data_IF_386159718151
#
_entry.id   IF_386159718151
#
_cell.length_a   1.000
_cell.length_b   1.000
_cell.length_c   1.000
_cell.angle_alpha   90.00
_cell.angle_beta   90.00
_cell.angle_gamma   90.00
#
_symmetry.space_group_name_H-M   'P 1'
#
loop_
_entity.id
_entity.type
_entity.pdbx_description
1 polymer ?
#
# COMPACT_ATOMS: atom_id res chain seq x y z
N UNK A 1 -15.89 47.06 -1.85
CA UNK A 1 -14.58 46.56 -1.73
C UNK A 1 -14.39 44.88 -1.06
N UNK A 2 -15.45 44.79 0.09
CA UNK A 2 -15.30 43.42 0.59
C UNK A 2 -15.69 42.58 0.03
N UNK A 3 -16.54 42.54 -0.83
CA UNK A 3 -17.35 41.24 -1.39
C UNK A 3 -16.04 40.86 -2.59
N UNK A 4 -14.97 41.50 -2.97
CA UNK A 4 -14.35 41.26 -4.08
C UNK A 4 -13.29 40.59 -3.24
N UNK A 5 -13.04 40.72 -1.94
CA UNK A 5 -11.57 40.68 -1.06
C UNK A 5 -11.98 39.03 -0.42
N UNK A 6 -13.57 38.67 0.22
CA UNK A 6 -13.68 37.54 0.69
C UNK A 6 -14.25 36.54 -0.98
N UNK A 7 -14.23 36.89 -2.21
CA UNK A 7 -14.45 36.14 -3.26
C UNK A 7 -13.35 35.75 -3.91
N UNK A 8 -12.17 36.49 -3.75
CA UNK A 8 -10.96 36.21 -3.88
C UNK A 8 -9.89 35.19 -2.56
N UNK A 9 -10.59 35.52 -1.46
CA UNK A 9 -10.22 34.29 -0.87
C UNK A 9 -10.70 33.33 -0.93
N UNK A 10 -11.88 33.12 -1.11
CA UNK A 10 -12.19 31.46 -1.23
C UNK A 10 -11.85 30.94 -2.64
N UNK A 11 -11.75 31.57 -3.99
CA UNK A 11 -10.97 31.13 -4.58
C UNK A 11 -9.46 30.80 -4.44
N UNK A 12 -9.31 31.48 -3.66
CA UNK A 12 -7.72 31.10 -3.38
C UNK A 12 -8.03 29.67 -2.24
N UNK A 13 -8.45 29.23 -1.39
CA UNK A 13 -8.73 28.43 -0.16
C UNK A 13 -9.24 27.41 -1.32
N UNK A 14 -10.54 27.28 -1.97
CA UNK A 14 -10.59 26.58 -3.22
C UNK A 14 -9.31 25.73 -3.88
N UNK A 15 -8.43 27.00 -4.62
CA UNK A 15 -7.27 26.11 -5.43
C UNK A 15 -6.46 25.63 -4.63
N UNK A 16 -6.22 25.68 -3.48
CA UNK A 16 -5.35 25.16 -2.34
C UNK A 16 -5.85 24.15 -1.80
N UNK A 17 -7.29 23.97 -1.68
CA UNK A 17 -7.53 22.76 -1.06
C UNK A 17 -7.77 21.66 -2.70
N UNK A 18 -7.45 22.37 -3.48
CA UNK A 18 -7.63 21.32 -5.00
C UNK A 18 -6.31 20.83 -5.26
N UNK A 19 -5.61 21.62 -5.05
CA UNK A 19 -4.25 21.21 -4.79
C UNK A 19 -3.74 20.25 -3.72
N UNK A 20 -4.54 20.27 -2.57
CA UNK A 20 -3.80 19.39 -2.04
C UNK A 20 -4.47 18.44 -1.93
N UNK A 21 -5.70 17.91 -2.36
CA UNK A 21 -6.88 16.99 -2.64
C UNK A 21 -5.90 16.27 -4.17
N UNK A 22 -5.38 16.64 -5.38
CA UNK A 22 -5.16 16.20 -6.05
C UNK A 22 -3.26 15.22 -5.81
N UNK A 23 -2.91 16.29 -4.63
CA UNK A 23 -1.55 15.44 -4.27
C UNK A 23 -1.53 14.28 -3.64
N UNK A 24 -3.03 14.30 -2.91
CA UNK A 24 -3.38 13.08 -1.74
C UNK A 24 -3.91 11.94 -2.63
N UNK A 25 -4.81 12.43 -3.77
CA UNK A 25 -5.13 10.89 -4.95
C UNK A 25 -3.41 10.83 -5.50
N UNK A 26 -2.77 11.37 -5.97
CA UNK A 26 -1.27 11.10 -6.43
C UNK A 26 -0.51 10.39 -5.20
N UNK A 27 -0.67 10.23 -3.88
CA UNK A 27 0.60 10.01 -2.96
C UNK A 27 -0.02 8.18 -2.73
N UNK A 28 -1.72 8.31 -3.00
CA UNK A 28 -2.35 7.31 -2.71
C UNK A 28 -2.27 6.00 -4.56
N UNK A 29 -2.31 6.96 -5.26
CA UNK A 29 -1.89 6.56 -6.70
C UNK A 29 -0.30 5.52 -7.04
N UNK A 30 0.19 6.21 -6.18
CA UNK A 30 1.87 5.68 -6.18
C UNK A 30 2.08 4.53 -6.02
N UNK A 31 3.33 3.48 -6.49
CA UNK A 31 4.12 2.55 -6.57
C UNK A 31 4.69 2.66 -5.29
N UNK A 32 5.14 1.70 -4.69
CA UNK A 32 5.90 1.74 -2.97
C UNK A 32 6.97 2.01 -2.91
N UNK A 33 7.85 2.03 -4.42
CA UNK A 33 9.21 2.67 -4.04
C UNK A 33 9.26 3.90 -4.47
N UNK A 34 7.74 4.57 -5.46
CA UNK A 34 7.98 5.87 -5.66
C UNK A 34 7.72 6.71 -4.43
N UNK A 35 6.94 6.19 -3.70
CA UNK A 35 6.73 6.37 -2.34
C UNK A 35 7.45 6.69 -1.27
N UNK A 36 8.49 5.97 -1.42
CA UNK A 36 9.76 5.77 -0.69
C UNK A 36 10.56 7.06 -0.90
N UNK A 37 10.92 7.03 -2.33
CA UNK A 37 11.55 8.19 -2.91
C UNK A 37 10.60 10.23 -3.04
N UNK A 38 9.62 9.78 -3.28
CA UNK A 38 8.91 10.76 -3.25
C UNK A 38 8.49 11.54 -1.32
N UNK A 39 8.62 10.61 -0.39
CA UNK A 39 9.13 10.68 1.29
C UNK A 39 10.50 11.22 1.38
N UNK A 40 11.53 10.65 0.59
CA UNK A 40 12.49 11.19 0.87
C UNK A 40 12.85 12.54 0.85
N UNK A 41 12.33 12.71 -0.94
CA UNK A 41 12.01 14.72 -1.05
C UNK A 41 11.69 15.12 -0.24
N UNK A 42 10.45 14.89 0.21
CA UNK A 42 9.52 15.73 0.99
C UNK A 42 10.52 16.07 2.48
N UNK A 43 11.20 15.19 2.87
CA UNK A 43 11.86 15.44 3.81
C UNK A 43 13.49 15.80 3.56
N UNK A 44 13.46 16.44 2.33
CA UNK A 44 15.11 17.13 2.06
C UNK A 44 16.14 16.23 1.55
N UNK A 45 15.67 14.98 1.97
CA UNK A 45 16.82 13.97 2.06
C UNK A 45 17.85 13.44 1.12
N UNK A 46 18.98 13.64 0.58
CA UNK A 46 19.31 12.38 -0.33
C UNK A 46 19.36 10.97 -0.20
N UNK A 47 20.20 10.42 -1.03
CA UNK A 47 19.84 9.33 -1.03
C UNK A 47 20.50 8.41 0.01
N UNK A 48 22.23 8.84 0.21
CA UNK A 48 23.16 8.68 0.81
C UNK A 48 22.47 8.82 2.45
N UNK A 49 21.84 10.40 2.91
CA UNK A 49 21.46 10.44 4.54
C UNK A 49 20.25 9.56 4.77
N UNK A 50 19.34 9.13 3.80
CA UNK A 50 18.57 8.41 3.75
C UNK A 50 18.95 7.04 4.11
N UNK A 51 19.74 6.46 3.66
CA UNK A 51 20.24 5.08 3.45
C UNK A 51 20.96 4.74 4.58
N UNK A 52 21.94 6.15 5.37
CA UNK A 52 22.34 6.10 6.54
C UNK A 52 21.01 5.89 8.00
N UNK A 53 20.35 6.76 7.98
CA UNK A 53 19.10 6.44 8.72
C UNK A 53 18.54 4.94 8.74
N UNK A 54 18.38 4.53 7.95
CA UNK A 54 17.85 3.03 8.19
C UNK A 54 18.75 2.06 7.31
N UNK A 55 20.41 2.54 7.72
CA UNK A 55 21.26 1.46 8.13
C UNK A 55 21.52 0.63 6.94
N UNK A 56 21.58 0.87 5.47
CA UNK A 56 21.74 0.12 4.20
C UNK A 56 22.71 0.82 3.61
N UNK A 57 23.07 0.02 2.72
CA UNK A 57 23.87 0.72 1.69
C UNK A 57 23.02 1.75 0.42
N UNK A 58 23.29 2.54 0.41
CA UNK A 58 23.24 4.03 -0.70
C UNK A 58 22.59 3.09 -1.80
N UNK A 59 23.42 2.16 -2.89
CA UNK A 59 23.57 1.57 -4.01
C UNK A 59 21.95 0.66 -3.78
N UNK A 60 21.80 0.00 -2.36
CA UNK A 60 20.51 -0.75 -1.82
C UNK A 60 19.38 0.26 -1.58
N UNK A 61 19.24 1.32 -1.01
CA UNK A 61 18.22 2.14 -1.43
C UNK A 61 17.87 2.81 -2.94
N UNK A 62 19.09 2.43 -3.71
CA UNK A 62 18.81 3.36 -5.14
C UNK A 62 18.22 2.45 -6.12
N UNK A 63 18.89 1.39 -5.73
CA UNK A 63 18.11 -0.36 -6.36
C UNK A 63 16.33 -0.35 -5.89
N UNK A 64 16.02 0.26 -4.85
CA UNK A 64 15.25 0.01 -4.01
C UNK A 64 13.95 0.89 -4.75
N UNK A 65 14.76 2.39 -4.85
CA UNK A 65 13.54 3.78 -5.42
C UNK A 65 13.42 3.61 -6.89
N UNK A 66 13.93 2.72 -7.40
CA UNK A 66 13.63 2.42 -8.55
C UNK A 66 13.20 1.05 -9.38
N UNK A 67 12.66 0.28 -8.19
CA UNK A 67 12.10 -1.08 -8.24
C UNK A 67 12.93 -1.91 -8.62
N UNK A 68 14.11 -2.09 -8.62
CA UNK A 68 14.90 -3.31 -8.85
C UNK A 68 15.38 -4.34 -7.77
N UNK A 69 14.44 -3.60 -5.94
CA UNK A 69 14.91 -4.42 -5.46
C UNK A 69 13.66 -3.88 -4.22
N UNK A 70 12.99 -4.91 -3.84
CA UNK A 70 12.04 -5.10 -2.58
C UNK A 70 12.89 -4.79 -1.51
N UNK A 71 12.66 -4.12 -0.30
CA UNK A 71 12.98 -4.16 1.44
C UNK A 71 12.48 -5.03 1.88
N UNK A 72 13.21 -5.69 2.64
CA UNK A 72 12.83 -6.85 4.06
C UNK A 72 11.60 -5.64 4.81
N UNK A 73 10.93 -6.64 5.68
CA UNK A 73 10.51 -6.49 7.00
C UNK A 73 10.84 -4.96 7.55
N UNK A 74 12.06 -5.30 8.03
CA UNK A 74 13.03 -4.59 9.03
C UNK A 74 12.93 -3.38 8.41
N UNK A 75 13.65 -3.45 7.08
CA UNK A 75 13.97 -1.54 6.39
C UNK A 75 12.42 -1.06 5.90
N UNK A 76 11.18 -1.78 6.07
CA UNK A 76 9.59 -1.32 6.08
C UNK A 76 9.40 -0.54 7.58
N UNK A 77 9.80 -1.35 8.77
CA UNK A 77 9.67 -0.77 9.91
C UNK A 77 10.42 0.73 9.94
N UNK A 78 11.97 0.29 9.57
CA UNK A 78 12.96 2.21 9.92
C UNK A 78 12.41 2.88 8.79
N UNK A 79 11.69 2.67 7.84
CA UNK A 79 11.13 3.73 7.11
C UNK A 79 10.09 4.31 7.45
N UNK A 80 8.98 3.31 8.34
CA UNK A 80 8.29 3.98 8.83
C UNK A 80 8.43 4.81 10.20
N UNK A 81 9.33 4.14 10.60
CA UNK A 81 10.49 5.45 11.82
C UNK A 81 10.53 6.44 11.33
N UNK A 82 11.10 6.82 10.33
CA UNK A 82 11.78 7.81 9.48
C UNK A 82 11.00 8.58 9.31
N UNK A 83 10.17 8.20 8.48
CA UNK A 83 8.89 8.99 8.02
C UNK A 83 7.79 9.41 8.72
N UNK A 84 7.51 8.79 9.59
CA UNK A 84 6.13 8.90 10.77
C UNK A 84 4.98 8.69 10.04
N UNK A 85 4.82 7.85 9.12
CA UNK A 85 3.90 7.19 8.94
C UNK A 85 3.54 5.93 8.93
N UNK A 86 1.92 5.06 9.01
CA UNK A 86 1.62 3.76 8.99
C UNK A 86 2.36 3.11 7.85
N UNK A 87 1.95 1.55 8.25
CA UNK A 87 2.21 0.76 7.67
C UNK A 87 0.88 0.81 6.30
N UNK A 88 -0.22 1.10 6.40
CA UNK A 88 -0.87 0.96 5.51
C UNK A 88 -0.79 2.58 4.41
N UNK A 89 -0.41 3.22 4.88
CA UNK A 89 0.13 4.64 3.95
C UNK A 89 1.37 4.07 3.37
N UNK A 90 2.30 3.41 3.80
CA UNK A 90 3.96 3.33 3.11
C UNK A 90 2.88 2.08 1.93
N UNK A 91 2.69 1.13 2.37
CA UNK A 91 2.44 -0.01 1.40
C UNK A 91 1.31 -0.05 0.53
N UNK A 92 0.25 0.62 0.83
CA UNK A 92 -1.08 0.73 -0.03
C UNK A 92 -0.72 1.36 -1.37
N UNK A 93 -0.59 0.42 -2.53
CA UNK A 93 -0.47 0.41 -3.64
C UNK A 93 -1.87 0.70 -3.91
N UNK A 94 -2.74 1.52 -4.85
CA UNK A 94 -3.99 1.93 -5.08
C UNK A 94 -4.40 0.71 -6.19
N UNK A 95 -3.38 0.39 -6.81
CA UNK A 95 -3.46 -0.53 -7.55
C UNK A 95 -3.89 -2.03 -7.33
N UNK A 96 -4.08 -2.18 -6.27
CA UNK A 96 -4.57 -3.16 -5.18
C UNK A 96 -5.82 -3.09 -4.77
N UNK A 97 -6.03 -1.05 -4.48
CA UNK A 97 -7.68 -1.33 -3.85
C UNK A 97 -9.01 -1.29 -4.46
N UNK A 98 -8.55 -1.91 -5.71
CA UNK A 98 -9.72 -2.62 -6.56
C UNK A 98 -10.29 -4.20 -5.71
N UNK A 99 -9.35 -4.44 -5.40
CA UNK A 99 -9.47 -5.54 -4.69
C UNK A 99 -9.81 -5.48 -3.12
N UNK A 100 -9.47 -4.70 -2.43
CA UNK A 100 -10.14 -4.47 -1.01
C UNK A 100 -12.07 -3.77 -0.81
N UNK A 101 -12.14 -3.36 -2.22
CA UNK A 101 -13.32 -2.76 -1.64
C UNK A 101 -14.32 -4.18 -2.01
N UNK A 102 -14.03 -4.70 -2.22
CA UNK A 102 -14.90 -6.08 -2.90
C UNK A 102 -14.89 -6.74 -1.95
N UNK A 103 -14.42 -7.02 -0.83
CA UNK A 103 -14.01 -8.00 -0.32
C UNK A 103 -14.58 -7.97 1.14
N UNK A 104 -15.20 -7.17 1.39
CA UNK A 104 -15.65 -6.46 3.61
C UNK A 104 -16.46 -7.56 3.88
N UNK A 105 -17.28 -8.65 3.07
CA UNK A 105 -17.23 -9.77 3.98
C UNK A 105 -16.50 -10.26 4.33
N UNK A 106 -15.26 -11.23 2.99
CA UNK A 106 -14.59 -11.55 3.64
C UNK A 106 -13.78 -11.44 4.48
N UNK A 107 -13.26 -9.71 4.42
CA UNK A 107 -12.32 -9.47 5.47
C UNK A 107 -12.66 -9.52 6.76
N UNK A 108 -14.10 -9.40 6.93
CA UNK A 108 -15.33 -9.50 8.29
C UNK A 108 -15.02 -11.02 8.91
N UNK A 109 -15.26 -12.11 7.79
CA UNK A 109 -15.05 -13.68 7.54
C UNK A 109 -13.71 -14.05 8.54
N UNK A 110 -12.77 -13.21 7.52
CA UNK A 110 -11.24 -13.42 8.35
C UNK A 110 -10.80 -13.26 9.52
N UNK A 111 -12.09 -11.58 10.13
CA UNK A 111 -11.49 -11.28 11.59
C UNK A 111 -12.28 -12.12 12.64
N UNK A 112 -13.45 -12.94 12.30
CA UNK A 112 -14.03 -14.13 12.97
C UNK A 112 -13.14 -15.36 12.85
N UNK A 113 -12.60 -15.61 11.34
CA UNK A 113 -11.89 -17.23 11.95
C UNK A 113 -10.25 -16.93 12.85
N UNK A 114 -10.37 -16.05 13.33
CA UNK A 114 -9.31 -15.77 14.07
C UNK A 114 -9.57 -15.80 15.22
N UNK A 115 -10.41 -15.87 15.67
CA UNK A 115 -11.18 -16.40 16.81
C UNK A 115 -11.71 -17.46 17.43
N UNK A 116 -11.58 -18.21 16.11
CA UNK A 116 -11.68 -20.00 16.29
C UNK A 116 -10.59 -20.48 16.98
N UNK A 117 -11.01 -21.91 17.60
CA UNK A 117 -10.13 -22.85 18.32
C UNK A 117 -8.82 -23.27 16.96
N UNK A 118 -8.36 -24.00 17.23
CA UNK A 118 -7.34 -25.06 16.36
C UNK A 118 -8.15 -25.62 15.57
N UNK A 119 -8.62 -26.75 16.37
CA UNK A 119 -9.26 -28.10 15.32
C UNK A 119 -10.75 -26.93 14.53
N UNK A 120 -11.31 -26.06 14.70
CA UNK A 120 -12.17 -25.50 13.89
C UNK A 120 -11.34 -24.84 12.59
N UNK A 121 -10.35 -24.06 12.95
CA UNK A 121 -9.23 -23.72 12.18
C UNK A 121 -9.08 -24.99 11.06
N UNK A 122 -8.58 -25.93 11.57
CA UNK A 122 -7.87 -26.83 10.82
C UNK A 122 -8.74 -27.58 9.76
N UNK A 123 -10.27 -27.79 10.31
CA UNK A 123 -11.38 -28.12 9.47
C UNK A 123 -11.62 -27.04 8.53
N UNK A 124 -11.98 -25.67 9.07
CA UNK A 124 -11.93 -25.09 7.30
C UNK A 124 -10.89 -24.40 7.01
N UNK A 125 -9.48 -25.24 6.98
CA UNK A 125 -8.31 -25.05 6.18
C UNK A 125 -8.68 -26.33 5.18
N UNK A 126 -9.09 -27.39 5.39
CA UNK A 126 -9.38 -28.64 5.13
C UNK A 126 -10.67 -28.24 3.97
N UNK A 127 -11.83 -27.72 4.35
CA UNK A 127 -12.77 -27.46 3.45
C UNK A 127 -12.15 -26.22 1.83
N UNK A 128 -11.40 -24.85 2.50
CA UNK A 128 -10.84 -24.21 1.79
C UNK A 128 -10.02 -25.31 0.52
N UNK A 129 -9.20 -25.50 1.04
CA UNK A 129 -8.33 -26.57 -0.02
C UNK A 129 -9.00 -28.22 -0.75
N UNK A 130 -10.02 -28.33 -0.32
CA UNK A 130 -11.08 -29.07 -1.12
C UNK A 130 -11.68 -28.13 -1.91
N UNK A 131 -12.00 -26.74 -2.06
CA UNK A 131 -12.69 -26.32 -2.89
C UNK A 131 -11.51 -25.78 -3.86
N UNK A 132 -10.78 -25.18 -3.71
CA UNK A 132 -9.34 -25.06 -4.36
C UNK A 132 -8.71 -26.18 -5.16
N UNK A 133 -8.69 -27.45 -5.21
CA UNK A 133 -8.66 -28.47 -5.46
C UNK A 133 -9.61 -28.62 -6.57
N UNK A 134 -10.80 -28.71 -6.47
CA UNK A 134 -11.97 -28.64 -6.90
C UNK A 134 -12.01 -27.75 -8.39
N UNK A 135 -11.41 -26.73 -8.34
CA UNK A 135 -11.41 -25.09 -8.79
C UNK A 135 -10.16 -25.47 -10.17
N UNK A 136 -9.49 -26.02 -9.43
CA UNK A 136 -7.81 -25.94 -10.15
C UNK A 136 -8.41 -27.47 -11.60
N UNK A 137 -8.86 -28.59 -10.66
CA UNK A 137 -9.42 -29.81 -11.91
C UNK A 137 -10.31 -29.43 -13.05
N UNK A 138 -11.22 -28.27 -12.47
CA UNK A 138 -12.28 -27.84 -13.38
C UNK A 138 -11.38 -26.95 -14.29
N UNK A 139 -10.58 -26.32 -14.42
CA UNK A 139 -9.98 -25.42 -15.16
C UNK A 139 -9.00 -26.03 -15.76
N UNK A 140 -8.15 -27.09 -15.32
CA UNK A 140 -7.33 -28.02 -15.80
C UNK A 140 -8.29 -28.84 -17.53
N UNK A 141 -9.44 -29.21 -16.73
CA UNK A 141 -10.41 -29.79 -17.98
C UNK A 141 -11.26 -28.80 -18.80
N UNK A 142 -11.27 -27.43 -18.30
CA UNK A 142 -11.81 -26.59 -19.16
C UNK A 142 -10.51 -25.83 -20.57
N UNK A 143 -9.59 -26.45 -20.14
CA UNK A 143 -8.15 -25.84 -20.92
C UNK A 143 -8.19 -24.40 -20.51
N UNK A 144 -7.86 -24.01 -19.50
CA UNK A 144 -7.71 -22.61 -19.06
C UNK A 144 -5.82 -23.10 -17.59
N UNK A 145 -5.62 -23.98 -18.01
CA UNK A 145 -4.29 -24.20 -17.20
C UNK A 145 -3.61 -23.51 -18.04
N UNK A 146 -2.62 -22.49 -17.71
CA UNK A 146 -1.55 -22.24 -18.11
C UNK A 146 -0.21 -22.59 -16.66
N UNK A 147 0.51 -23.65 -17.36
CA UNK A 147 1.35 -23.95 -16.26
C UNK A 147 2.80 -23.03 -16.47
#
# INVERSE_FOLDING_TARGET
>A
MQYTFIKNKINSLNFQIMVNLQTTIELYSMKFNEKIKALRKASGMNQQELADKIHIHVTHLSKMENGHLLPSIDIVQRLMKVFAVSTDNLLNDSENSVVELQNHELNEQLMLINQLDEDEKNALVKIINSMLTKKRMKDLLDGKANF
#
